data_IF_608818591408
#
_entry.id   IF_608818591408
#
_cell.length_a   1.000
_cell.length_b   1.000
_cell.length_c   1.000
_cell.angle_alpha   90.00
_cell.angle_beta   90.00
_cell.angle_gamma   90.00
#
_symmetry.space_group_name_H-M   'P 1'
#
loop_
_entity.id
_entity.type
_entity.pdbx_description
1 polymer ?
#
# COMPACT_ATOMS: atom_id res chain seq x y z
N UNK A 1 -30.21 -7.42 -6.03
CA UNK A 1 -29.47 -8.89 -5.86
C UNK A 1 -30.17 -8.78 -4.30
N UNK A 2 -30.30 -10.25 -4.09
CA UNK A 2 -30.31 -10.78 -2.55
C UNK A 2 -29.20 -10.68 -1.86
N UNK A 3 -29.57 -11.23 -0.72
CA UNK A 3 -28.07 -10.99 0.39
C UNK A 3 -27.23 -12.31 -0.31
N UNK A 4 -28.07 -13.21 -0.65
CA UNK A 4 -26.92 -14.59 -0.69
C UNK A 4 -26.14 -14.87 -2.09
N UNK A 5 -27.00 -14.17 -2.96
CA UNK A 5 -26.59 -13.81 -4.50
C UNK A 5 -25.28 -12.50 -3.99
N UNK A 6 -25.21 -11.54 -3.24
CA UNK A 6 -24.48 -10.91 -3.27
C UNK A 6 -22.95 -11.16 -2.18
N UNK A 7 -23.34 -11.99 -1.48
CA UNK A 7 -22.09 -12.72 -0.82
C UNK A 7 -21.57 -14.13 -1.95
N UNK A 8 -22.43 -14.62 -2.46
CA UNK A 8 -21.78 -15.25 -3.96
C UNK A 8 -21.00 -14.80 -4.73
N UNK A 9 -21.58 -13.27 -5.48
CA UNK A 9 -20.71 -12.51 -5.97
C UNK A 9 -19.50 -12.12 -5.24
N UNK A 10 -19.23 -11.64 -4.13
CA UNK A 10 -17.86 -10.99 -3.06
C UNK A 10 -16.88 -12.04 -3.34
N UNK A 11 -17.78 -13.45 -2.72
CA UNK A 11 -16.29 -14.51 -3.14
C UNK A 11 -15.93 -15.02 -4.31
N UNK A 12 -16.65 -14.91 -5.03
CA UNK A 12 -16.07 -14.96 -7.02
C UNK A 12 -15.19 -13.82 -7.05
N UNK A 13 -15.70 -12.64 -6.79
CA UNK A 13 -14.50 -11.47 -7.58
C UNK A 13 -13.37 -12.06 -6.60
N UNK A 14 -13.49 -11.86 -5.47
CA UNK A 14 -12.14 -11.92 -4.73
C UNK A 14 -11.34 -13.33 -4.99
N UNK A 15 -11.89 -14.20 -5.29
CA UNK A 15 -11.05 -15.54 -6.26
C UNK A 15 -10.24 -14.39 -7.49
N UNK A 16 -11.33 -14.05 -7.90
CA UNK A 16 -10.91 -13.69 -9.58
C UNK A 16 -9.90 -12.55 -9.43
N UNK A 17 -10.25 -11.60 -8.33
CA UNK A 17 -9.29 -10.70 -8.12
C UNK A 17 -7.83 -10.87 -7.82
N UNK A 18 -7.68 -11.94 -6.56
CA UNK A 18 -6.18 -13.29 -6.02
C UNK A 18 -5.84 -13.43 -7.19
N UNK A 19 -6.56 -14.60 -8.60
CA UNK A 19 -5.87 -14.90 -9.68
C UNK A 19 -5.54 -13.62 -10.55
N UNK A 20 -5.73 -12.73 -10.91
CA UNK A 20 -5.87 -11.57 -11.38
C UNK A 20 -4.27 -10.86 -10.90
N UNK A 21 -4.80 -10.47 -10.17
CA UNK A 21 -3.03 -9.67 -9.23
C UNK A 21 -2.04 -10.86 -9.05
N UNK A 22 -2.21 -12.29 -8.74
CA UNK A 22 -0.74 -13.23 -8.92
C UNK A 22 -0.26 -13.03 -10.39
N UNK A 23 -0.93 -13.46 -11.80
CA UNK A 23 -0.84 -13.57 -13.18
C UNK A 23 -0.08 -11.98 -13.45
N UNK A 24 -0.60 -10.95 -12.86
CA UNK A 24 -0.15 -9.44 -12.93
C UNK A 24 1.63 -9.35 -12.54
N UNK A 25 1.61 -10.36 -11.58
CA UNK A 25 3.14 -10.01 -10.23
C UNK A 25 4.07 -10.82 -11.48
N UNK A 26 4.88 -9.84 -12.09
CA UNK A 26 6.08 -9.84 -12.76
C UNK A 26 7.18 -11.06 -11.99
N UNK A 27 7.60 -12.04 -13.13
CA UNK A 27 8.74 -12.60 -13.00
C UNK A 27 10.19 -12.43 -12.43
N UNK A 28 10.16 -11.67 -13.41
CA UNK A 28 11.32 -10.82 -13.40
C UNK A 28 11.56 -10.06 -12.86
N UNK A 29 12.82 -10.08 -11.90
CA UNK A 29 13.20 -9.15 -10.73
C UNK A 29 13.63 -7.52 -11.10
N UNK A 30 13.46 -6.62 -10.74
CA UNK A 30 14.13 -5.21 -11.32
C UNK A 30 15.31 -4.94 -10.30
N UNK A 31 16.59 -4.19 -11.26
CA UNK A 31 17.72 -4.49 -10.88
C UNK A 31 17.66 -3.46 -8.92
N UNK A 32 17.14 -2.76 -8.89
CA UNK A 32 16.44 -1.39 -7.89
C UNK A 32 16.67 -3.02 -6.69
N UNK A 33 16.16 -4.31 -7.21
CA UNK A 33 15.68 -5.20 -5.67
C UNK A 33 16.91 -5.96 -5.43
N UNK A 34 17.97 -6.26 -6.39
CA UNK A 34 19.14 -6.73 -5.87
C UNK A 34 19.48 -5.72 -5.00
N UNK A 35 19.89 -4.36 -5.03
CA UNK A 35 20.43 -3.46 -4.39
C UNK A 35 19.43 -3.13 -2.98
N UNK A 36 18.27 -2.99 -2.87
CA UNK A 36 17.70 -3.59 -1.61
C UNK A 36 17.80 -4.30 -1.36
N UNK A 37 18.33 -5.42 -1.50
CA UNK A 37 18.81 -7.04 -0.23
C UNK A 37 19.70 -6.74 -0.04
N UNK A 38 21.00 -6.21 -0.55
CA UNK A 38 22.34 -5.90 -0.29
C UNK A 38 22.34 -4.33 1.02
N UNK A 39 21.49 -3.63 0.56
CA UNK A 39 21.44 -2.75 1.30
C UNK A 39 20.73 -3.23 3.01
N UNK A 40 19.76 -4.01 2.64
CA UNK A 40 19.17 -4.65 3.98
C UNK A 40 19.92 -5.07 4.74
N UNK A 41 20.87 -6.14 4.22
CA UNK A 41 22.19 -6.91 4.57
C UNK A 41 23.09 -6.43 5.59
N UNK A 42 23.58 -5.24 5.01
CA UNK A 42 24.49 -4.15 5.35
C UNK A 42 24.08 -3.60 6.47
N UNK A 43 22.77 -3.12 6.59
CA UNK A 43 21.97 -2.30 7.81
C UNK A 43 22.20 -3.28 8.61
N UNK A 44 21.83 -4.47 8.29
CA UNK A 44 21.85 -5.46 9.55
C UNK A 44 22.94 -6.00 10.59
N UNK A 45 23.94 -5.64 9.46
CA UNK A 45 25.34 -5.90 9.51
C UNK A 45 26.50 -4.97 10.38
N UNK A 46 26.05 -3.60 9.88
CA UNK A 46 26.93 -2.55 10.12
C UNK A 46 26.04 -1.18 11.01
N UNK A 47 24.80 -1.27 10.53
CA UNK A 47 23.48 -0.05 11.35
C UNK A 47 23.31 0.31 10.21
N UNK A 48 23.08 1.34 10.32
CA UNK A 48 22.47 2.85 9.60
C UNK A 48 23.95 3.69 9.61
N UNK A 49 24.66 3.67 9.13
CA UNK A 49 26.49 4.60 9.34
C UNK A 49 26.09 5.63 8.16
N UNK A 50 25.16 5.75 7.57
CA UNK A 50 24.92 7.00 6.59
C UNK A 50 25.94 7.29 5.56
N UNK A 51 26.72 6.02 5.07
CA UNK A 51 27.66 5.79 4.04
C UNK A 51 27.15 5.42 2.91
N UNK A 52 27.67 5.46 1.48
CA UNK A 52 27.20 4.22 0.60
C UNK A 52 28.31 3.13 0.66
N UNK A 53 27.72 2.21 1.33
CA UNK A 53 28.22 1.30 1.18
C UNK A 53 29.14 0.01 0.15
N UNK A 54 28.23 0.86 -1.44
CA UNK A 54 28.63 0.54 -2.72
C UNK A 54 29.02 0.90 -3.91
N UNK A 55 29.79 2.07 -3.33
CA UNK A 55 30.22 3.16 -4.19
C UNK A 55 32.18 3.04 -3.86
N UNK A 56 32.41 3.07 -4.85
CA UNK A 56 34.06 3.58 -5.18
C UNK A 56 34.73 4.78 -4.61
N UNK A 57 33.70 5.90 -4.46
CA UNK A 57 34.07 7.11 -3.56
C UNK A 57 33.83 6.75 -2.12
N UNK A 58 34.98 7.38 -1.72
CA UNK A 58 35.49 7.12 0.16
C UNK A 58 34.49 8.33 0.15
N UNK A 59 33.65 8.82 1.52
CA UNK A 59 33.28 9.39 2.34
C UNK A 59 31.74 9.68 1.34
N UNK A 60 31.13 9.22 0.90
CA UNK A 60 30.26 9.44 0.04
C UNK A 60 28.69 9.13 1.07
N UNK A 61 28.30 10.61 1.34
CA UNK A 61 27.26 10.32 2.16
C UNK A 61 25.96 9.56 1.09
N UNK A 62 25.42 8.67 2.29
CA UNK A 62 23.82 8.30 1.59
C UNK A 62 23.00 7.76 3.15
N UNK A 63 21.59 8.52 2.28
CA UNK A 63 20.80 8.34 3.50
C UNK A 63 19.70 7.42 3.80
N UNK A 64 19.86 6.14 3.19
CA UNK A 64 19.21 5.39 3.61
C UNK A 64 17.15 5.46 3.25
N UNK A 65 16.62 5.95 2.11
CA UNK A 65 15.49 6.61 1.99
C UNK A 65 14.37 5.32 2.53
N UNK A 66 14.60 4.17 2.44
CA UNK A 66 13.87 2.89 2.54
C UNK A 66 14.08 1.96 3.35
N UNK A 67 15.06 2.21 4.42
CA UNK A 67 15.78 1.20 5.25
C UNK A 67 14.92 0.40 5.83
N UNK A 68 13.60 0.34 6.19
CA UNK A 68 12.68 -0.67 6.35
C UNK A 68 12.38 -1.39 5.88
N UNK A 69 12.12 -1.41 4.30
CA UNK A 69 11.92 -1.97 3.34
C UNK A 69 12.94 -2.80 2.95
N UNK A 70 14.42 -2.53 3.07
CA UNK A 70 15.28 -2.99 2.58
C UNK A 70 15.69 -3.85 3.43
N UNK A 71 15.89 -4.19 4.61
CA UNK A 71 15.97 -5.00 5.91
C UNK A 71 14.75 -5.97 5.90
N UNK A 72 12.98 -5.10 5.22
CA UNK A 72 12.46 -6.11 5.02
C UNK A 72 12.53 -7.27 4.29
N UNK A 73 13.15 -6.55 2.87
CA UNK A 73 13.42 -7.33 1.72
C UNK A 73 14.69 -8.60 2.05
N UNK A 74 15.28 -7.87 2.30
CA UNK A 74 16.55 -8.90 3.03
C UNK A 74 15.85 -9.82 3.58
N UNK A 75 15.24 -9.76 4.94
CA UNK A 75 14.90 -10.88 5.89
C UNK A 75 14.02 -11.99 4.66
N UNK A 76 12.68 -11.26 4.22
CA UNK A 76 12.28 -12.37 3.20
C UNK A 76 13.34 -13.20 1.90
N UNK A 77 14.29 -12.11 1.91
CA UNK A 77 15.45 -13.23 1.01
C UNK A 77 15.76 -14.05 1.68
N UNK A 78 16.71 -14.16 3.31
CA UNK A 78 17.29 -14.69 3.87
C UNK A 78 16.35 -16.05 4.41
N UNK A 79 15.09 -15.58 4.39
CA UNK A 79 14.10 -16.93 4.98
C UNK A 79 13.69 -17.69 4.02
N UNK A 80 13.37 -17.11 2.52
CA UNK A 80 13.80 -17.93 1.65
C UNK A 80 14.55 -18.99 1.46
N UNK A 81 15.57 -18.84 1.57
CA UNK A 81 17.24 -19.63 1.52
C UNK A 81 16.96 -20.62 2.73
N UNK A 82 16.68 -20.10 3.91
CA UNK A 82 16.85 -21.16 5.17
C UNK A 82 15.58 -21.92 5.02
N UNK A 83 14.09 -21.85 4.34
CA UNK A 83 13.70 -22.80 4.15
C UNK A 83 13.45 -23.94 2.93
N UNK A 84 14.65 -22.84 1.96
CA UNK A 84 14.99 -24.15 0.67
C UNK A 84 14.64 -23.44 -0.79
N UNK A 85 13.69 -23.04 -0.67
CA UNK A 85 12.57 -22.43 -1.97
C UNK A 85 13.79 -21.24 -2.79
N UNK A 86 14.55 -20.75 -1.94
CA UNK A 86 15.59 -20.12 -2.88
C UNK A 86 14.96 -18.36 -2.24
N UNK A 87 16.22 -17.16 -2.20
CA UNK A 87 15.97 -16.34 -1.79
C UNK A 87 14.68 -15.46 -2.84
N UNK A 88 15.36 -15.10 -3.95
CA UNK A 88 14.40 -14.74 -4.93
C UNK A 88 13.41 -15.13 -4.88
N UNK A 89 12.60 -16.74 -4.92
CA UNK A 89 11.77 -17.10 -5.01
C UNK A 89 10.47 -16.36 -3.43
N UNK A 90 11.18 -16.68 -2.59
CA UNK A 90 10.49 -15.74 -1.66
C UNK A 90 10.35 -14.36 -1.89
N UNK A 91 10.94 -13.62 -2.42
CA UNK A 91 10.60 -12.29 -2.61
C UNK A 91 9.52 -12.29 -4.11
N UNK A 92 9.50 -12.95 -4.51
CA UNK A 92 8.71 -13.03 -5.67
C UNK A 92 7.17 -13.03 -4.92
N UNK A 93 7.10 -14.56 -4.11
CA UNK A 93 6.10 -14.83 -3.48
C UNK A 93 5.41 -13.50 -2.27
N UNK A 94 6.43 -12.87 -1.86
CA UNK A 94 6.20 -11.43 -0.79
C UNK A 94 5.51 -10.62 -1.73
N UNK A 95 5.50 -10.38 -3.08
CA UNK A 95 5.48 -9.07 -4.01
C UNK A 95 3.79 -9.60 -4.77
N UNK A 96 3.61 -11.58 -4.61
CA UNK A 96 2.30 -11.45 -5.27
C UNK A 96 1.34 -11.28 -4.16
N UNK A 97 1.88 -11.79 -3.05
CA UNK A 97 1.17 -11.81 -1.76
C UNK A 97 0.73 -10.37 -1.60
N UNK A 98 1.98 -8.90 -1.54
CA UNK A 98 1.38 -7.66 -1.17
C UNK A 98 0.27 -7.53 -2.54
N UNK A 99 0.65 -7.60 -3.92
CA UNK A 99 -0.15 -7.58 -4.47
C UNK A 99 -1.52 -8.09 -4.83
N UNK A 100 -1.49 -8.91 -4.25
CA UNK A 100 -3.06 -9.74 -3.56
C UNK A 100 -3.63 -8.56 -2.72
N UNK A 101 -3.01 -8.44 -1.61
CA UNK A 101 -3.48 -7.39 -0.76
C UNK A 101 -4.04 -6.25 -0.99
N UNK A 102 -3.29 -5.54 -1.86
CA UNK A 102 -3.27 -4.31 -2.25
C UNK A 102 -4.67 -4.47 -3.30
N UNK A 103 -5.06 -5.31 -4.09
CA UNK A 103 -6.17 -5.91 -4.87
C UNK A 103 -7.16 -5.67 -4.11
N UNK A 104 -7.32 -6.45 -3.64
CA UNK A 104 -8.26 -7.17 -1.82
C UNK A 104 -8.78 -5.71 -1.44
N UNK A 105 -7.77 -5.22 -0.47
CA UNK A 105 -8.42 -3.99 -0.04
C UNK A 105 -8.50 -2.42 -0.50
N UNK A 106 -8.10 -2.72 -1.87
CA UNK A 106 -8.96 -1.62 -3.34
C UNK A 106 -10.49 -2.10 -3.37
N UNK A 107 -10.57 -3.22 -3.41
CA UNK A 107 -11.85 -4.21 -3.77
C UNK A 107 -13.03 -3.75 -3.13
N UNK A 108 -12.59 -3.60 -1.75
CA UNK A 108 -13.12 -3.96 -0.72
C UNK A 108 -13.34 -2.00 -0.48
N UNK A 109 -12.42 -0.96 -0.45
CA UNK A 109 -12.38 0.08 -0.14
C UNK A 109 -13.48 0.88 -1.30
N UNK A 110 -13.24 0.39 -2.83
CA UNK A 110 -14.63 0.51 -3.77
C UNK A 110 -16.05 0.30 -3.71
N UNK A 111 -16.20 -0.74 -2.79
CA UNK A 111 -17.50 -1.60 -2.55
C UNK A 111 -17.98 -0.94 -1.87
N UNK A 112 -17.25 -0.46 -0.74
CA UNK A 112 -17.83 0.19 0.29
C UNK A 112 -18.25 2.01 -0.26
N UNK A 113 -17.42 2.34 -1.31
CA UNK A 113 -17.97 4.10 -1.46
C UNK A 113 -18.87 3.44 -2.59
N UNK A 114 -18.74 2.92 -3.87
CA UNK A 114 -19.56 3.00 -4.89
C UNK A 114 -20.97 2.13 -4.66
N UNK A 115 -21.27 1.59 -3.52
CA UNK A 115 -22.16 0.40 -3.03
C UNK A 115 -22.83 -0.19 -3.77
N UNK A 116 -21.62 -0.56 -5.22
CA UNK A 116 -22.39 -1.15 -6.34
C UNK A 116 -21.11 -2.42 -6.25
N UNK A 117 -21.18 -3.85 -6.38
CA UNK A 117 -20.17 -4.70 -6.36
C UNK A 117 -19.74 -5.19 -7.48
N UNK A 118 -20.40 -5.01 -8.99
CA UNK A 118 -19.78 -5.42 -10.02
C UNK A 118 -19.02 -3.98 -10.07
N UNK A 119 -19.52 -2.92 -10.30
CA UNK A 119 -18.82 -1.40 -9.97
C UNK A 119 -17.28 -1.87 -9.67
N UNK A 120 -17.57 -2.23 -8.45
CA UNK A 120 -16.45 -1.95 -7.41
C UNK A 120 -15.34 -2.95 -8.20
N UNK A 121 -15.87 -4.56 -8.73
CA UNK A 121 -15.33 -5.58 -8.89
C UNK A 121 -14.45 -4.89 -10.38
N UNK A 122 -14.81 -4.22 -11.76
CA UNK A 122 -14.02 -3.89 -12.75
C UNK A 122 -13.12 -2.56 -12.64
N UNK A 123 -13.85 -1.68 -11.28
CA UNK A 123 -12.91 -0.91 -11.51
C UNK A 123 -11.34 -0.92 -10.70
N UNK A 124 -11.97 -2.21 -9.83
CA UNK A 124 -10.71 -2.78 -9.23
C UNK A 124 -9.41 -3.36 -10.02
N UNK A 125 -10.17 -4.05 -10.98
CA UNK A 125 -9.14 -4.78 -12.01
C UNK A 125 -8.26 -3.90 -13.09
N UNK A 126 -9.55 -2.92 -13.31
CA UNK A 126 -8.97 -1.67 -14.25
C UNK A 126 -7.97 -0.70 -13.27
N UNK A 127 -7.65 -0.69 -12.17
CA UNK A 127 -6.73 -0.11 -11.98
C UNK A 127 -5.72 -0.80 -11.56
N UNK A 128 -5.69 -1.86 -11.06
CA UNK A 128 -4.20 -3.12 -10.70
C UNK A 128 -4.03 -3.48 -11.83
N UNK A 129 -5.12 -3.43 -13.37
CA UNK A 129 -4.10 -3.27 -15.04
C UNK A 129 -3.25 -2.21 -14.84
N UNK A 130 -3.52 -1.15 -14.88
CA UNK A 130 -3.09 0.17 -15.32
C UNK A 130 -1.99 0.42 -14.38
N UNK A 131 -1.69 -0.56 -13.02
CA UNK A 131 -0.85 -0.16 -12.19
C UNK A 131 0.27 -1.63 -12.16
N UNK A 132 0.00 -2.37 -13.44
CA UNK A 132 0.70 -3.48 -14.07
C UNK A 132 2.50 -3.18 -13.88
N UNK A 133 2.74 -2.40 -14.43
CA UNK A 133 4.43 -1.61 -14.41
C UNK A 133 4.79 -1.08 -13.26
N UNK A 134 4.02 -1.26 -12.24
CA UNK A 134 4.65 -0.49 -10.78
C UNK A 134 4.22 -1.73 -9.72
N UNK A 135 3.53 -3.04 -10.04
CA UNK A 135 3.71 -4.11 -9.34
C UNK A 135 5.11 -4.96 -9.45
N UNK A 136 5.85 -4.20 -8.49
CA UNK A 136 7.37 -4.67 -8.32
C UNK A 136 7.55 -5.24 -6.64
N UNK A 137 8.93 -5.86 -7.00
CA UNK A 137 9.49 -5.75 -5.38
C UNK A 137 10.03 -4.73 -4.86
N UNK A 138 9.42 -3.61 -4.98
CA UNK A 138 9.97 -1.91 -4.22
C UNK A 138 8.81 -1.81 -2.97
N UNK A 139 9.42 -0.50 -2.85
CA UNK A 139 8.82 -0.21 -1.35
C UNK A 139 7.18 0.55 -1.53
N UNK A 140 7.22 0.96 -3.38
CA UNK A 140 6.12 1.73 -3.61
C UNK A 140 4.67 1.16 -3.54
N UNK A 141 4.79 -0.75 -3.68
CA UNK A 141 4.24 -1.48 -3.43
C UNK A 141 3.08 -1.89 -2.02
N UNK A 142 4.39 -1.02 -0.88
CA UNK A 142 3.59 -1.14 0.54
C UNK A 142 3.11 -0.08 0.58
N UNK A 143 3.22 1.08 -0.01
CA UNK A 143 2.86 2.51 -0.17
C UNK A 143 2.20 2.42 -0.49
N UNK A 144 0.86 2.12 -1.70
CA UNK A 144 -0.52 1.86 -2.25
C UNK A 144 -0.86 1.44 -1.25
N UNK A 145 -0.93 0.22 -0.83
CA UNK A 145 -1.51 -0.66 0.45
C UNK A 145 -1.86 0.62 1.98
N UNK A 146 -0.96 1.29 1.67
CA UNK A 146 -0.89 2.18 2.93
C UNK A 146 -1.76 3.35 2.84
N UNK A 147 -2.08 3.87 1.27
CA UNK A 147 -2.25 4.98 0.94
C UNK A 147 -3.78 4.84 0.52
N UNK A 148 -4.08 3.28 0.21
CA UNK A 148 -5.94 2.56 0.56
C UNK A 148 -6.39 2.78 1.78
N UNK A 149 -5.38 2.25 2.71
CA UNK A 149 -5.69 1.89 4.13
C UNK A 149 -5.88 3.72 4.62
N UNK A 150 -5.20 4.26 4.38
CA UNK A 150 -5.43 5.91 4.77
C UNK A 150 -6.67 6.49 4.67
N UNK A 151 -7.03 6.30 3.16
CA UNK A 151 -8.61 6.59 2.71
C UNK A 151 -9.38 5.81 3.73
N UNK A 152 -9.47 4.77 3.57
CA UNK A 152 -10.41 3.77 4.56
C UNK A 152 -10.58 4.39 6.11
N UNK A 153 -9.23 4.65 6.43
CA UNK A 153 -9.67 4.92 8.08
C UNK A 153 -10.12 6.84 8.01
N UNK A 154 -9.55 7.31 6.93
CA UNK A 154 -10.77 8.82 7.29
C UNK A 154 -11.79 8.44 6.74
N UNK A 155 -12.55 7.82 6.24
CA UNK A 155 -13.58 7.82 5.77
C UNK A 155 -14.28 6.84 7.21
N UNK A 156 -13.31 5.61 7.73
CA UNK A 156 -14.28 5.17 8.73
C UNK A 156 -14.24 5.81 9.94
N UNK A 157 -13.21 7.47 10.41
CA UNK A 157 -13.25 7.84 11.43
C UNK A 157 -14.59 8.82 11.53
N UNK A 158 -14.61 9.43 9.97
CA UNK A 158 -15.84 10.40 10.03
C UNK A 158 -17.01 9.78 9.94
N UNK A 159 -17.38 8.14 9.45
CA UNK A 159 -18.45 7.39 10.03
C UNK A 159 -18.58 7.50 11.64
N UNK A 160 -17.84 6.87 11.85
CA UNK A 160 -17.73 6.00 13.75
C UNK A 160 -17.52 6.98 14.76
N UNK A 161 -16.38 8.17 14.30
CA UNK A 161 -15.54 8.81 15.23
C UNK A 161 -14.79 8.51 16.41
N UNK A 162 -14.55 7.24 15.88
CA UNK A 162 -13.61 6.32 17.08
C UNK A 162 -12.40 6.49 17.05
N UNK A 163 -11.80 6.92 17.98
CA UNK A 163 -10.08 7.31 18.50
C UNK A 163 -9.31 6.55 18.01
N UNK A 164 -9.48 5.35 17.77
CA UNK A 164 -8.65 4.09 17.40
C UNK A 164 -8.27 4.83 15.50
N UNK A 165 -8.95 4.75 14.69
CA UNK A 165 -8.72 5.35 13.04
C UNK A 165 -7.95 6.38 13.54
N UNK A 166 -7.66 7.66 14.14
CA UNK A 166 -7.10 8.61 14.63
C UNK A 166 -5.25 7.88 14.86
N UNK A 167 -5.29 6.92 15.44
CA UNK A 167 -4.21 6.34 16.28
C UNK A 167 -3.45 5.46 15.01
N UNK A 168 -4.33 4.87 14.03
CA UNK A 168 -3.82 4.48 12.77
C UNK A 168 -3.30 5.72 12.28
N UNK A 169 -3.91 6.75 12.17
CA UNK A 169 -3.56 7.97 10.91
C UNK A 169 -2.13 8.36 11.49
N UNK A 170 -2.25 8.50 12.60
CA UNK A 170 -0.60 8.34 13.00
C UNK A 170 -0.05 7.51 12.82
N UNK A 171 0.23 6.34 12.80
CA UNK A 171 1.00 5.40 12.71
C UNK A 171 1.55 5.25 11.02
N UNK A 172 0.48 5.24 10.56
CA UNK A 172 0.65 5.54 8.96
C UNK A 172 1.71 6.03 8.41
N UNK A 173 1.58 7.48 8.65
CA UNK A 173 3.04 7.95 8.17
C UNK A 173 4.51 7.91 8.80
N UNK A 174 4.40 7.61 9.89
CA UNK A 174 5.73 6.75 10.46
C UNK A 174 6.32 5.76 10.05
N UNK A 175 5.54 4.78 9.50
CA UNK A 175 5.38 3.80 8.57
C UNK A 175 6.04 4.29 7.26
N UNK A 176 5.47 4.94 6.34
CA UNK A 176 5.57 5.48 5.11
C UNK A 176 7.13 6.44 5.19
N UNK A 177 7.14 6.97 6.49
CA UNK A 177 8.61 7.51 6.63
C UNK A 177 9.57 6.79 6.35
N UNK A 178 9.85 5.79 6.89
CA UNK A 178 10.91 4.50 6.83
C UNK A 178 10.80 3.25 5.93
N UNK A 179 9.93 3.26 5.16
CA UNK A 179 10.03 2.35 4.09
C UNK A 179 9.84 3.02 2.70
N UNK A 180 9.30 4.34 2.46
CA UNK A 180 9.51 5.03 1.12
C UNK A 180 9.18 6.43 1.43
N UNK A 181 10.76 7.34 1.85
CA UNK A 181 10.74 8.58 2.17
C UNK A 181 10.02 9.46 1.16
N UNK A 182 10.76 9.46 0.07
CA UNK A 182 10.53 10.15 -1.24
C UNK A 182 9.05 10.06 -1.57
N UNK A 183 7.83 9.41 -1.32
CA UNK A 183 6.07 9.79 -1.04
C UNK A 183 5.64 9.97 0.22
N UNK A 184 6.62 10.45 1.22
CA UNK A 184 6.07 10.63 2.87
C UNK A 184 5.17 11.95 2.37
N UNK A 185 5.44 12.79 1.48
CA UNK A 185 4.47 14.49 1.47
C UNK A 185 3.46 13.96 0.81
N UNK A 186 3.01 12.64 0.32
CA UNK A 186 2.08 12.40 -0.41
C UNK A 186 0.93 12.56 0.51
N UNK A 187 1.18 11.29 1.71
CA UNK A 187 0.39 11.36 2.52
C UNK A 187 -1.09 12.29 3.16
N UNK A 188 0.31 13.49 3.24
CA UNK A 188 -1.00 15.02 3.15
C UNK A 188 -1.57 15.03 2.58
N UNK A 189 -0.80 14.90 1.11
CA UNK A 189 -2.29 15.07 -0.27
C UNK A 189 -3.27 14.53 -0.41
N UNK A 190 -3.50 13.19 0.32
CA UNK A 190 -4.86 12.45 0.58
C UNK A 190 -5.75 13.31 1.52
N UNK A 191 -5.05 14.00 2.49
CA UNK A 191 -6.35 14.96 3.20
C UNK A 191 -6.82 16.27 2.72
N UNK A 192 -6.60 16.51 1.15
CA UNK A 192 -6.34 17.74 0.56
C UNK A 192 -8.05 17.76 0.56
N UNK A 193 -8.50 16.31 -0.50
CA UNK A 193 -10.38 16.44 -0.50
C UNK A 193 -11.23 17.12 0.43
N UNK A 194 -10.83 16.06 1.73
CA UNK A 194 -11.36 16.12 2.95
C UNK A 194 -11.32 17.92 3.66
N UNK A 195 -10.24 18.54 3.54
CA UNK A 195 -10.24 19.98 3.92
C UNK A 195 -10.83 20.88 2.82
N UNK A 196 -10.60 20.47 2.10
CA UNK A 196 -11.81 21.46 0.73
C UNK A 196 -12.82 21.22 1.15
N UNK A 197 -13.16 19.64 1.12
CA UNK A 197 -15.13 19.57 1.71
C UNK A 197 -15.43 19.97 3.05
N UNK A 198 -14.83 20.04 3.98
CA UNK A 198 -14.57 20.90 5.13
C UNK A 198 -14.83 22.65 5.02
N UNK A 199 -14.30 23.32 4.14
CA UNK A 199 -14.28 24.70 4.01
C UNK A 199 -15.62 25.01 3.13
N UNK A 200 -15.70 23.63 2.30
CA UNK A 200 -16.84 24.14 1.66
C UNK A 200 -17.93 23.82 2.66
N UNK A 201 -18.57 23.10 3.39
CA UNK A 201 -19.28 22.87 4.61
C UNK A 201 -19.53 24.23 5.13
N UNK A 202 -18.54 25.15 5.47
CA UNK A 202 -18.73 26.53 6.02
C UNK A 202 -19.00 27.15 5.29
N UNK A 203 -18.68 27.10 4.42
CA UNK A 203 -19.14 28.51 3.16
C UNK A 203 -20.83 28.04 2.63
N UNK A 204 -21.30 26.74 2.12
CA UNK A 204 -22.36 26.48 1.48
C UNK A 204 -22.88 25.56 2.23
N UNK A 205 -23.94 25.22 2.64
CA UNK A 205 -25.07 24.17 3.37
C UNK A 205 -25.07 23.39 1.91
N UNK A 206 -24.59 23.26 0.66
CA UNK A 206 -24.87 22.41 -0.14
C UNK A 206 -24.06 21.43 -0.71
N UNK A 207 -23.01 21.51 0.45
CA UNK A 207 -21.38 20.67 0.35
C UNK A 207 -22.64 18.99 1.15
N UNK A 208 -21.58 17.81 0.02
CA UNK A 208 -22.35 16.35 0.70
C UNK A 208 -21.73 16.03 1.88
N UNK A 209 -20.58 16.80 3.13
CA UNK A 209 -20.75 16.00 4.25
C UNK A 209 -21.42 16.79 5.10
N UNK A 210 -22.39 18.01 4.58
CA UNK A 210 -23.22 18.66 5.29
C UNK A 210 -24.39 18.00 5.43
N UNK A 211 -24.64 17.72 4.38
CA UNK A 211 -25.72 16.98 4.19
C UNK A 211 -26.01 15.39 5.01
N UNK A 212 -24.46 14.83 5.14
CA UNK A 212 -24.28 13.58 5.71
C UNK A 212 -24.15 13.71 7.40
N UNK A 213 -23.81 14.87 7.50
CA UNK A 213 -23.71 15.50 9.03
C UNK A 213 -24.63 15.43 9.78
N UNK A 214 -25.32 16.24 9.05
CA UNK A 214 -26.74 16.36 9.54
C UNK A 214 -27.84 15.19 9.95
N UNK A 215 -27.31 14.76 8.76
CA UNK A 215 -28.76 12.95 8.87
C UNK A 215 -28.45 12.43 9.73
N UNK A 216 -27.32 12.68 10.97
CA UNK A 216 -26.67 11.49 11.66
C UNK A 216 -26.99 12.19 13.13
#
# INVERSE_FOLDING_TARGET
MDKKTKIKFNVLAIFVIILFCFVLTPRTLQNDTYYTIAIGEHILENGIDMEDPFSWHEDLEYTYPHWLYDVGTYLVFQAGNTIGIGGFTAIYIATAILSIILGVILYYALNKVCKNQLVAFFVTLGVMYLLKDFIAARAQLVTYILFVLTILFIERFIETKKKRYVIYLIIIPIIIANVHLAVWPFYFVIYLPYIVEYILTLVSESSIYYKVSIKR
#
